data_IF_463227941827
#
_entry.id   IF_463227941827
#
_cell.length_a   1.000
_cell.length_b   1.000
_cell.length_c   1.000
_cell.angle_alpha   90.00
_cell.angle_beta   90.00
_cell.angle_gamma   90.00
#
_symmetry.space_group_name_H-M   'P 1'
#
loop_
_entity.id
_entity.type
_entity.pdbx_description
1 polymer ?
#
# COMPACT_ATOMS: atom_id res chain seq x y z
N UNK A 1 -17.52 -36.71 -20.61
CA UNK A 1 -17.76 -35.30 -19.91
C UNK A 1 -16.61 -34.70 -19.25
N UNK A 2 -15.07 -34.50 -19.80
CA UNK A 2 -13.86 -34.27 -19.35
C UNK A 2 -13.43 -32.83 -19.27
N UNK A 3 -14.09 -31.40 -19.57
CA UNK A 3 -13.71 -30.22 -19.97
C UNK A 3 -13.88 -29.24 -18.95
N UNK A 4 -14.45 -29.70 -17.92
CA UNK A 4 -14.72 -29.16 -16.38
C UNK A 4 -13.42 -28.97 -15.89
N UNK A 5 -12.46 -30.20 -15.77
CA UNK A 5 -11.10 -29.79 -14.47
C UNK A 5 -10.69 -28.95 -15.44
N UNK A 6 -10.35 -29.00 -17.25
CA UNK A 6 -9.31 -27.67 -17.29
C UNK A 6 -9.80 -26.95 -17.27
N UNK A 7 -11.15 -26.13 -17.33
CA UNK A 7 -11.33 -24.99 -16.85
C UNK A 7 -11.06 -24.10 -15.55
N UNK A 8 -10.98 -25.11 -14.79
CA UNK A 8 -10.60 -24.39 -13.67
C UNK A 8 -9.32 -24.38 -13.39
N UNK A 9 -8.65 -25.41 -13.90
CA UNK A 9 -6.81 -25.03 -14.18
C UNK A 9 -6.44 -23.94 -14.99
N UNK A 10 -7.51 -23.10 -15.90
CA UNK A 10 -7.21 -22.57 -16.69
C UNK A 10 -7.42 -20.87 -15.67
N UNK A 11 -8.73 -20.99 -14.80
CA UNK A 11 -8.92 -19.63 -13.90
C UNK A 11 -7.94 -19.46 -12.90
N UNK A 12 -7.86 -20.48 -12.30
CA UNK A 12 -6.57 -20.74 -11.17
C UNK A 12 -5.29 -20.21 -11.78
N UNK A 13 -4.43 -20.65 -13.00
CA UNK A 13 -3.74 -20.18 -13.56
C UNK A 13 -3.55 -18.72 -14.10
N UNK A 14 -4.59 -18.20 -14.90
CA UNK A 14 -5.35 -16.54 -15.37
C UNK A 14 -5.27 -15.96 -14.07
N UNK A 15 -5.60 -16.18 -12.22
CA UNK A 15 -5.80 -15.63 -11.52
C UNK A 15 -4.15 -15.55 -10.73
N UNK A 16 -3.22 -16.73 -10.56
CA UNK A 16 -1.80 -16.53 -10.38
C UNK A 16 -1.16 -15.46 -11.03
N UNK A 17 -1.80 -15.82 -13.11
CA UNK A 17 -0.88 -14.68 -13.81
C UNK A 17 -0.98 -13.30 -13.11
N UNK A 18 -2.48 -12.88 -12.86
CA UNK A 18 -3.22 -10.95 -12.73
C UNK A 18 -2.23 -11.31 -11.49
N UNK A 19 -2.43 -11.95 -10.31
CA UNK A 19 -1.56 -11.50 -9.08
C UNK A 19 0.19 -11.04 -9.04
N UNK A 20 0.64 -11.61 -9.94
CA UNK A 20 2.20 -12.16 -10.40
C UNK A 20 2.07 -10.41 -11.35
N UNK A 21 1.39 -10.69 -11.93
CA UNK A 21 1.78 -9.30 -11.97
C UNK A 21 1.22 -8.21 -12.20
N UNK A 22 0.22 -7.77 -11.15
CA UNK A 22 0.05 -6.64 -10.03
C UNK A 22 1.15 -6.77 -9.10
N UNK A 23 1.53 -7.78 -8.34
CA UNK A 23 3.31 -7.69 -7.54
C UNK A 23 4.05 -6.97 -8.29
N UNK A 24 4.92 -7.51 -9.51
CA UNK A 24 5.69 -7.05 -10.30
C UNK A 24 5.17 -5.01 -11.35
N UNK A 25 4.28 -4.97 -10.87
CA UNK A 25 4.24 -3.74 -11.41
C UNK A 25 4.28 -2.67 -10.10
N UNK A 26 4.25 -3.04 -9.13
CA UNK A 26 4.44 -2.38 -7.71
C UNK A 26 5.90 -2.67 -7.53
N UNK A 27 6.77 -3.38 -7.49
CA UNK A 27 7.96 -3.39 -7.51
C UNK A 27 9.49 -2.64 -8.28
N UNK A 28 8.50 -1.83 -9.28
CA UNK A 28 9.56 -0.94 -9.87
C UNK A 28 10.40 0.05 -8.74
N UNK A 29 11.48 -0.28 -8.19
CA UNK A 29 12.38 0.73 -7.20
C UNK A 29 13.15 1.47 -8.03
N UNK A 30 13.33 2.51 -8.54
CA UNK A 30 14.50 3.20 -9.36
C UNK A 30 15.41 4.01 -7.81
N UNK A 31 16.48 3.33 -7.72
CA UNK A 31 17.17 4.48 -6.96
C UNK A 31 18.25 5.51 -7.95
N UNK A 32 18.30 6.70 -7.45
CA UNK A 32 19.36 7.52 -7.76
C UNK A 32 20.35 7.13 -7.16
N UNK A 33 21.95 7.42 -8.18
CA UNK A 33 22.80 7.41 -7.28
C UNK A 33 22.91 8.63 -6.00
N UNK A 34 23.43 8.56 -4.80
CA UNK A 34 23.62 8.86 -3.61
C UNK A 34 21.97 9.38 -2.85
N UNK A 35 20.82 8.64 -3.30
CA UNK A 35 19.40 8.26 -2.65
C UNK A 35 19.84 7.98 -1.72
N UNK A 36 19.76 8.34 -0.40
CA UNK A 36 19.65 7.13 0.89
C UNK A 36 18.14 6.45 1.22
N UNK A 37 17.10 7.39 1.03
CA UNK A 37 16.01 7.58 1.23
C UNK A 37 14.87 8.14 0.40
N UNK A 38 13.82 7.10 -0.52
CA UNK A 38 12.64 7.59 -1.44
C UNK A 38 11.50 7.07 -0.72
N UNK A 39 10.29 7.71 -0.79
CA UNK A 39 9.08 7.09 -0.58
C UNK A 39 8.52 8.03 -1.79
N UNK A 40 6.97 6.83 -1.87
CA UNK A 40 5.98 7.74 -2.51
C UNK A 40 4.80 7.35 -2.52
N UNK A 41 3.43 7.94 -2.13
CA UNK A 41 2.09 7.27 -1.87
C UNK A 41 1.23 8.62 -1.61
N UNK A 42 -0.12 8.35 -2.19
CA UNK A 42 -1.14 9.42 -2.46
C UNK A 42 -0.89 10.64 -3.04
N UNK A 43 -0.04 10.82 -3.32
CA UNK A 43 0.28 12.04 -4.43
C UNK A 43 1.43 12.77 -3.50
N UNK A 44 2.04 12.71 -2.67
CA UNK A 44 3.19 13.03 -1.71
C UNK A 44 4.19 11.74 -1.94
N UNK A 45 5.49 12.61 -2.25
CA UNK A 45 6.91 12.30 -2.89
C UNK A 45 8.14 13.00 -1.18
N UNK A 46 8.98 11.96 -1.28
CA UNK A 46 9.70 12.20 -0.22
C UNK A 46 11.01 11.81 -0.68
N UNK A 47 12.17 12.33 -0.49
CA UNK A 47 13.76 11.64 -0.99
C UNK A 47 14.71 12.59 -0.78
N UNK A 48 15.31 11.58 0.29
CA UNK A 48 17.06 11.99 1.13
C UNK A 48 17.80 11.70 0.50
N UNK A 49 18.46 12.72 0.09
CA UNK A 49 20.29 12.65 -0.49
C UNK A 49 21.10 13.10 0.74
N UNK A 50 22.53 12.66 0.95
CA UNK A 50 23.31 13.16 1.37
C UNK A 50 24.12 13.86 0.46
N UNK A 51 24.23 14.85 1.16
CA UNK A 51 24.94 15.95 0.90
C UNK A 51 26.60 15.58 1.12
N UNK A 52 27.28 15.25 0.32
CA UNK A 52 28.59 15.30 1.03
C UNK A 52 29.39 16.25 1.00
N UNK A 53 29.57 17.40 1.07
CA UNK A 53 30.14 18.54 1.36
C UNK A 53 29.87 19.27 2.57
N UNK A 54 28.25 19.39 3.35
CA UNK A 54 28.62 19.84 3.98
C UNK A 54 27.84 18.59 5.36
N UNK A 55 28.15 17.19 4.87
CA UNK A 55 27.38 16.25 5.91
C UNK A 55 26.13 16.50 6.18
N UNK A 56 24.71 17.34 5.92
CA UNK A 56 24.38 17.34 6.33
C UNK A 56 22.75 16.83 5.00
N UNK A 57 21.73 15.97 5.50
CA UNK A 57 20.59 15.95 4.95
C UNK A 57 20.15 16.77 4.03
N UNK A 58 19.93 16.31 2.61
CA UNK A 58 19.03 17.31 2.08
C UNK A 58 17.52 16.30 1.46
N UNK A 59 16.41 17.06 2.22
CA UNK A 59 15.58 16.59 1.67
C UNK A 59 14.46 17.13 0.49
N UNK A 60 13.65 16.52 -0.10
CA UNK A 60 12.92 17.10 -1.19
C UNK A 60 11.80 16.43 -0.79
N UNK A 61 10.73 16.94 -0.69
CA UNK A 61 9.19 16.90 -0.18
C UNK A 61 8.07 17.70 -0.92
N UNK A 62 7.49 16.54 -1.66
CA UNK A 62 6.43 16.78 -2.95
C UNK A 62 4.84 16.85 -2.42
N UNK A 63 4.16 17.62 -2.78
CA UNK A 63 2.46 17.02 -3.11
C UNK A 63 1.92 17.72 -4.71
N UNK A 64 1.95 16.71 -5.59
CA UNK A 64 1.58 16.98 -6.64
C UNK A 64 3.01 17.49 -7.55
N UNK A 65 2.39 19.02 -7.78
CA UNK A 65 3.50 20.06 -8.63
C UNK A 65 4.30 20.71 -7.38
N UNK A 66 3.47 20.49 -6.51
CA UNK A 66 4.61 21.52 -5.04
C UNK A 66 6.03 20.56 -5.17
N UNK A 67 6.85 21.25 -5.34
CA UNK A 67 8.32 20.85 -4.02
C UNK A 67 9.02 21.60 -3.79
N UNK A 68 9.27 21.39 -2.74
CA UNK A 68 10.23 21.61 -1.46
C UNK A 68 11.37 20.96 -1.52
N UNK A 69 12.94 22.00 -1.97
CA UNK A 69 14.07 21.13 -1.52
C UNK A 69 14.54 22.46 -0.29
N UNK A 70 15.12 21.39 1.26
CA UNK A 70 15.22 21.90 2.17
C UNK A 70 16.55 21.09 2.46
N UNK A 71 17.44 22.25 3.60
CA UNK A 71 17.88 21.07 4.35
C UNK A 71 17.77 20.59 5.68
N UNK A 72 18.18 19.70 6.86
CA UNK A 72 17.62 19.37 7.69
C UNK A 72 18.10 20.31 8.86
N UNK A 73 17.75 20.34 9.62
CA UNK A 73 18.03 21.46 10.95
C UNK A 73 17.23 21.08 12.13
N UNK A 74 17.56 21.30 13.37
CA UNK A 74 16.93 20.73 14.42
C UNK A 74 15.08 21.61 14.17
N UNK A 75 14.96 22.78 13.83
CA UNK A 75 13.55 23.59 13.79
C UNK A 75 12.60 22.42 12.96
N UNK A 76 13.37 21.86 11.59
CA UNK A 76 12.29 21.62 10.35
C UNK A 76 12.71 19.83 10.64
N UNK A 77 13.33 19.44 11.77
CA UNK A 77 13.55 17.75 11.40
C UNK A 77 12.58 16.78 12.36
N UNK A 78 11.86 17.64 12.95
CA UNK A 78 10.34 16.85 13.61
C UNK A 78 9.26 16.97 12.16
N UNK A 79 9.41 17.83 11.37
CA UNK A 79 8.14 17.91 10.59
C UNK A 79 8.58 16.78 9.65
N UNK A 80 9.73 17.28 8.92
CA UNK A 80 10.11 16.28 7.85
C UNK A 80 10.49 14.61 8.76
N UNK A 81 10.75 14.15 9.36
CA UNK A 81 10.38 12.88 9.92
C UNK A 81 8.83 12.60 10.43
N UNK A 82 7.88 13.25 10.69
CA UNK A 82 6.62 13.26 11.05
C UNK A 82 5.92 13.13 9.04
N UNK A 83 6.57 13.96 8.35
CA UNK A 83 6.45 14.04 7.17
C UNK A 83 6.98 12.31 6.39
N UNK A 84 8.09 11.95 6.68
CA UNK A 84 8.20 10.57 6.12
C UNK A 84 7.60 9.60 6.53
N UNK A 85 6.96 9.57 7.75
CA UNK A 85 6.17 8.62 8.86
C UNK A 85 4.71 8.39 8.05
N UNK A 86 4.19 9.64 7.72
CA UNK A 86 3.07 9.61 7.36
C UNK A 86 3.32 9.36 5.96
N UNK A 87 4.16 9.44 4.35
CA UNK A 87 4.35 8.94 3.48
C UNK A 87 4.85 7.97 3.30
N UNK A 88 5.08 6.99 4.35
CA UNK A 88 5.77 5.38 4.74
C UNK A 88 3.79 4.67 5.15
N UNK A 89 3.22 5.31 5.87
CA UNK A 89 2.41 5.07 6.60
C UNK A 89 0.85 5.10 5.81
N UNK A 90 1.29 5.44 4.65
CA UNK A 90 0.09 6.06 3.41
C UNK A 90 0.78 4.88 2.59
N UNK A 91 2.12 4.58 2.30
CA UNK A 91 2.23 3.28 1.58
C UNK A 91 1.93 1.82 1.74
N UNK A 92 2.73 1.31 3.41
CA UNK A 92 2.10 0.65 3.74
C UNK A 92 0.74 0.13 4.10
N UNK A 93 -0.32 1.05 4.59
CA UNK A 93 -1.63 0.54 5.04
C UNK A 93 -2.38 0.45 3.67
N UNK A 94 -1.88 1.17 2.66
CA UNK A 94 -2.42 0.92 1.34
C UNK A 94 -2.28 -0.40 0.50
N UNK A 95 -0.43 -0.73 0.82
CA UNK A 95 -0.35 -2.36 -0.06
C UNK A 95 -0.87 -3.59 0.70
N UNK A 96 -0.99 -3.52 2.22
CA UNK A 96 -2.09 -4.33 3.15
C UNK A 96 -3.60 -4.24 2.86
N UNK A 97 -3.97 -3.26 2.85
CA UNK A 97 -5.53 -3.08 2.04
C UNK A 97 -5.88 -3.63 0.73
N UNK A 98 -4.79 -3.30 0.17
CA UNK A 98 -4.89 -3.82 -1.36
C UNK A 98 -5.13 -5.18 -1.49
N UNK A 99 -3.73 -6.14 -0.48
CA UNK A 99 -3.85 -7.51 -0.29
C UNK A 99 -5.00 -8.22 0.50
N UNK A 100 -5.21 -7.11 1.30
CA UNK A 100 -6.69 -7.94 2.12
C UNK A 100 -8.28 -7.69 1.05
N UNK A 101 -7.98 -6.99 -0.21
CA UNK A 101 -8.83 -7.08 -0.57
C UNK A 101 -8.93 -7.69 -1.76
N UNK A 102 -7.78 -8.05 -2.35
CA UNK A 102 -7.57 -8.98 -3.32
C UNK A 102 -7.77 -10.06 -2.54
N UNK A 103 -7.78 -10.52 -1.36
CA UNK A 103 -8.03 -12.42 -0.39
C UNK A 103 -9.46 -12.45 -0.26
N UNK A 104 -9.74 -11.12 -0.27
CA UNK A 104 -11.37 -11.17 0.21
C UNK A 104 -12.53 -11.33 -1.17
N UNK A 105 -11.94 -11.05 -2.57
CA UNK A 105 -12.48 -11.63 -4.17
C UNK A 105 -11.85 -12.56 -4.03
N UNK A 106 -10.47 -13.14 -3.91
CA UNK A 106 -10.35 -14.83 -3.84
C UNK A 106 -11.18 -15.82 -3.48
N UNK A 107 -11.61 -15.02 -1.87
CA UNK A 107 -12.10 -16.49 -1.24
C UNK A 107 -13.85 -16.36 -1.34
N UNK A 108 -14.40 -14.94 -1.89
CA UNK A 108 -15.75 -15.32 -2.28
C UNK A 108 -15.68 -16.13 -3.07
N UNK A 109 -15.24 -15.82 -4.70
CA UNK A 109 -14.64 -16.49 -5.55
C UNK A 109 -14.85 -18.22 -5.16
N UNK A 110 -14.19 -18.44 -4.71
CA UNK A 110 -13.98 -20.00 -4.61
C UNK A 110 -15.20 -20.18 -3.44
N UNK A 111 -16.05 -19.48 -2.52
CA UNK A 111 -16.76 -20.25 -1.86
C UNK A 111 -18.21 -20.33 -3.14
N UNK A 112 -18.05 -18.98 -3.98
CA UNK A 112 -19.21 -19.11 -4.98
C UNK A 112 -19.23 -20.65 -5.76
N UNK A 113 -17.67 -20.77 -6.12
CA UNK A 113 -18.04 -22.32 -6.87
C UNK A 113 -17.86 -23.46 -5.96
N UNK A 114 -17.17 -23.33 -5.15
CA UNK A 114 -18.10 -24.39 -4.24
C UNK A 114 -19.57 -24.83 -3.81
N UNK A 115 -19.75 -23.19 -3.42
CA UNK A 115 -21.47 -23.57 -3.55
C UNK A 115 -22.33 -24.19 -4.25
N UNK A 116 -21.89 -23.55 -5.75
CA UNK A 116 -22.66 -24.13 -6.65
C UNK A 116 -22.62 -25.49 -6.87
N UNK A 117 -21.06 -25.91 -6.94
CA UNK A 117 -21.08 -27.64 -7.04
C UNK A 117 -21.55 -28.67 -6.04
N UNK A 118 -21.48 -28.29 -4.85
CA UNK A 118 -21.87 -29.29 -3.91
C UNK A 118 -23.46 -28.54 -2.99
N UNK A 119 -24.26 -28.64 -4.21
CA UNK A 119 -25.70 -27.87 -3.65
C UNK A 119 -26.68 -28.72 -2.24
N UNK A 120 -25.39 -30.23 -2.03
CA UNK A 120 -26.12 -31.31 -0.98
C UNK A 120 -25.44 -30.95 0.53
N UNK A 121 -24.06 -30.19 0.60
CA UNK A 121 -23.47 -30.39 1.65
C UNK A 121 -22.78 -28.76 2.12
N UNK A 122 -24.66 -28.42 2.26
CA UNK A 122 -24.87 -26.80 2.97
C UNK A 122 -24.37 -26.32 4.72
N UNK A 123 -24.05 -27.40 5.00
CA UNK A 123 -23.52 -27.72 6.85
C UNK A 123 -21.81 -28.32 6.42
N UNK A 124 -21.09 -27.55 5.65
CA UNK A 124 -19.68 -28.02 5.88
C UNK A 124 -19.05 -26.88 6.67
N UNK A 125 -18.34 -27.70 7.84
CA UNK A 125 -17.18 -26.97 8.73
C UNK A 125 -16.62 -25.87 7.76
N UNK A 126 -16.54 -26.13 6.62
CA UNK A 126 -15.25 -25.43 5.67
C UNK A 126 -16.24 -23.82 5.59
N UNK A 127 -17.71 -23.78 5.64
CA UNK A 127 -17.86 -22.57 5.05
C UNK A 127 -17.93 -21.46 6.22
N UNK A 128 -17.73 -21.78 7.50
CA UNK A 128 -17.48 -21.62 9.09
C UNK A 128 -15.86 -20.75 8.53
N UNK A 129 -14.77 -21.76 8.54
CA UNK A 129 -13.57 -21.74 8.19
C UNK A 129 -13.34 -20.40 7.20
N UNK A 130 -14.05 -20.41 6.26
CA UNK A 130 -13.80 -19.42 5.67
C UNK A 130 -14.73 -17.95 5.60
N UNK A 131 -15.88 -18.14 6.02
CA UNK A 131 -16.05 -16.93 6.85
C UNK A 131 -15.46 -16.47 7.95
N UNK A 132 -14.94 -16.84 8.83
CA UNK A 132 -13.84 -16.08 9.54
C UNK A 132 -12.82 -15.29 9.56
N UNK A 133 -12.49 -16.48 8.27
CA UNK A 133 -10.97 -15.98 6.99
C UNK A 133 -11.41 -14.38 6.75
N UNK A 134 -12.40 -14.59 5.80
CA UNK A 134 -13.39 -13.23 5.19
C UNK A 134 -13.72 -12.11 6.35
N UNK A 135 -13.72 -12.69 7.50
CA UNK A 135 -14.24 -11.84 8.58
C UNK A 135 -12.61 -10.86 9.08
N UNK A 136 -11.92 -11.88 8.79
CA UNK A 136 -10.37 -11.08 9.67
C UNK A 136 -9.90 -10.01 8.32
N UNK A 137 -10.05 -10.53 7.47
CA UNK A 137 -9.49 -10.12 5.87
C UNK A 137 -10.14 -8.35 5.98
N UNK A 138 -11.74 -8.06 5.93
CA UNK A 138 -13.14 -7.41 5.90
C UNK A 138 -12.11 -6.52 7.30
N UNK A 139 -11.59 -6.97 8.24
CA UNK A 139 -11.42 -6.20 9.73
C UNK A 139 -10.24 -5.79 9.25
N UNK A 140 -9.17 -5.85 8.58
CA UNK A 140 -7.88 -5.75 7.79
C UNK A 140 -8.17 -4.54 7.14
N UNK A 141 -8.75 -5.01 5.91
CA UNK A 141 -9.20 -3.75 5.11
C UNK A 141 -9.93 -2.36 5.82
N UNK A 142 -10.67 -2.82 6.92
CA UNK A 142 -11.28 -1.30 6.92
C UNK A 142 -10.00 -1.00 8.35
N UNK A 143 -9.33 -1.55 8.80
CA UNK A 143 -8.08 -0.53 9.89
C UNK A 143 -7.20 -0.02 9.15
N UNK A 144 -7.27 -0.46 7.84
CA UNK A 144 -5.79 -0.01 7.22
C UNK A 144 -6.12 0.54 6.18
N UNK A 145 -7.51 1.13 5.85
CA UNK A 145 -7.89 2.39 5.11
C UNK A 145 -8.09 3.27 6.06
N UNK A 146 -8.81 3.53 7.37
CA UNK A 146 -8.74 4.06 8.15
C UNK A 146 -7.57 4.99 8.51
N UNK A 147 -6.35 3.99 9.02
CA UNK A 147 -5.10 4.47 9.00
C UNK A 147 -4.39 5.42 7.80
N UNK A 148 -4.57 4.58 6.80
CA UNK A 148 -4.48 5.58 5.28
C UNK A 148 -4.70 6.78 5.56
N UNK A 149 -6.21 7.16 6.14
CA UNK A 149 -6.71 8.28 6.11
C UNK A 149 -6.48 9.15 6.90
N UNK A 150 -5.67 8.55 8.31
CA UNK A 150 -4.91 9.52 8.95
C UNK A 150 -3.91 9.99 8.85
N UNK A 151 -2.56 8.59 7.75
CA UNK A 151 -1.57 9.42 7.37
C UNK A 151 -1.43 10.00 6.40
N UNK A 152 -2.75 10.27 6.05
CA UNK A 152 -2.86 10.90 4.34
C UNK A 152 -2.94 12.75 5.18
N UNK A 153 -4.09 12.90 6.37
CA UNK A 153 -3.80 13.89 6.75
C UNK A 153 -2.70 14.40 7.47
N UNK A 154 -2.22 13.48 8.13
CA UNK A 154 -0.63 13.34 8.83
C UNK A 154 0.15 14.05 7.56
N UNK A 155 0.15 13.75 6.64
CA UNK A 155 1.13 14.29 5.11
C UNK A 155 0.71 15.38 4.83
N UNK A 156 -0.74 15.54 4.79
CA UNK A 156 -0.78 16.88 4.64
C UNK A 156 -0.51 17.87 5.13
N UNK A 157 -0.86 17.95 6.32
CA UNK A 157 -0.62 18.80 8.11
C UNK A 157 1.38 19.07 8.01
N UNK A 158 2.00 17.93 7.98
CA UNK A 158 3.52 18.39 7.72
C UNK A 158 3.52 19.23 6.71
N UNK A 159 2.97 18.93 5.11
CA UNK A 159 3.45 19.38 4.21
C UNK A 159 3.30 20.83 4.13
N UNK A 160 2.10 20.80 4.55
CA UNK A 160 1.75 23.13 4.70
C UNK A 160 2.54 23.48 6.01
N UNK A 161 2.86 22.72 7.36
CA UNK A 161 4.03 23.02 7.76
C UNK A 161 5.59 23.50 7.22
N UNK A 162 5.81 22.63 6.84
CA UNK A 162 7.25 22.76 5.77
C UNK A 162 6.91 23.79 4.95
N UNK A 163 5.93 24.14 3.97
CA UNK A 163 6.06 24.86 3.28
C UNK A 163 5.67 25.77 3.44
N UNK A 164 5.15 26.71 4.65
CA UNK A 164 5.29 27.80 5.22
C UNK A 164 6.87 28.10 5.87
N UNK A 165 7.71 27.15 6.90
CA UNK A 165 8.92 27.63 6.97
C UNK A 165 9.83 27.63 5.93
N UNK A 166 9.59 27.46 4.75
CA UNK A 166 10.36 27.18 3.76
C UNK A 166 10.05 28.60 2.86
N UNK A 167 9.19 29.80 3.27
CA UNK A 167 9.04 30.92 3.23
C UNK A 167 9.38 32.35 3.79
N UNK A 168 9.70 31.93 5.37
CA UNK A 168 10.05 32.59 6.54
C UNK A 168 11.66 32.73 5.90
#
# INVERSE_FOLDING_TARGET
>A
MKILPAFITSIIVALSVIAFTFFFIFSQVTHEDGQIDSAEAGGYQLSIIQDQQERAFQWTVSNGEQKLKMNETNVNENDLLGYRDAVYGMDRTFSIAMIAGAYILISLIVSLVFFIRNKQERSSPLILIIGVMVGIAVYTLASNTLEYQTALQDAKYYFFRLSQGARS
#
